data_IF_141529912026
#
_entry.id   IF_141529912026
#
_cell.length_a   1.000
_cell.length_b   1.000
_cell.length_c   1.000
_cell.angle_alpha   90.00
_cell.angle_beta   90.00
_cell.angle_gamma   90.00
#
_symmetry.space_group_name_H-M   'P 1'
#
loop_
_entity.id
_entity.type
_entity.pdbx_description
1 polymer ?
#
# COMPACT_ATOMS: atom_id res chain seq x y z
N UNK A 1 17.40 9.79 -19.25
CA UNK A 1 17.50 9.80 -17.63
C UNK A 1 18.10 8.36 -17.14
N UNK A 2 18.52 8.16 -16.00
CA UNK A 2 19.27 7.10 -15.69
C UNK A 2 18.07 6.54 -14.77
N UNK A 3 17.55 5.49 -15.28
CA UNK A 3 16.40 4.53 -14.89
C UNK A 3 17.17 4.67 -12.95
N UNK A 4 15.78 4.90 -12.29
CA UNK A 4 15.70 4.52 -10.62
C UNK A 4 15.84 3.07 -10.60
N UNK A 5 15.95 2.34 -9.68
CA UNK A 5 15.64 1.29 -8.51
C UNK A 5 14.79 0.90 -8.47
N UNK A 6 13.82 1.73 -8.55
CA UNK A 6 12.35 1.20 -8.62
C UNK A 6 11.98 0.91 -9.79
N UNK A 7 12.09 1.28 -10.65
CA UNK A 7 12.14 1.24 -12.20
C UNK A 7 12.53 0.01 -12.86
N UNK A 8 14.11 -0.09 -12.40
CA UNK A 8 14.61 -1.52 -12.37
C UNK A 8 13.89 -2.44 -12.21
N UNK A 9 13.33 -2.24 -11.02
CA UNK A 9 12.73 -3.96 -10.19
C UNK A 9 11.45 -3.81 -11.08
N UNK A 10 10.48 -2.92 -11.20
CA UNK A 10 9.70 -3.03 -11.39
C UNK A 10 9.33 -3.91 -13.37
N UNK A 11 10.63 -2.81 -13.84
CA UNK A 11 10.48 -3.68 -15.60
C UNK A 11 11.07 -5.35 -15.30
N UNK A 12 11.51 -5.97 -14.35
CA UNK A 12 12.26 -7.35 -14.33
C UNK A 12 10.11 -8.14 -13.38
N UNK A 13 9.65 -7.30 -13.15
CA UNK A 13 8.98 -7.87 -12.07
C UNK A 13 7.60 -8.32 -12.75
N UNK A 14 6.96 -9.46 -12.41
CA UNK A 14 5.28 -9.20 -12.51
C UNK A 14 4.43 -8.80 -11.82
N UNK A 15 4.06 -8.01 -11.78
CA UNK A 15 3.09 -7.05 -10.70
C UNK A 15 1.73 -8.08 -10.59
N UNK A 16 1.37 -7.60 -12.26
CA UNK A 16 -0.25 -9.16 -12.34
C UNK A 16 0.16 -10.09 -11.75
N UNK A 17 0.90 -11.04 -12.14
CA UNK A 17 0.67 -12.02 -11.54
C UNK A 17 0.58 -12.19 -9.95
N UNK A 18 1.44 -11.29 -8.86
CA UNK A 18 1.48 -10.82 -7.22
C UNK A 18 0.01 -10.82 -7.03
N UNK A 19 -0.45 -9.95 -8.18
CA UNK A 19 -1.51 -9.71 -7.12
C UNK A 19 -2.85 -10.69 -8.05
N UNK A 20 -2.82 -11.61 -8.37
CA UNK A 20 -3.54 -12.94 -8.75
C UNK A 20 -3.11 -13.90 -7.72
N UNK A 21 -2.09 -14.31 -6.57
CA UNK A 21 -1.89 -15.05 -5.89
C UNK A 21 -3.02 -15.21 -4.67
N UNK A 22 -3.46 -16.20 -3.95
CA UNK A 22 -4.30 -16.01 -2.86
C UNK A 22 -3.42 -14.62 -1.52
N UNK A 23 -2.22 -14.74 -1.43
CA UNK A 23 -2.46 -13.81 -0.63
C UNK A 23 -2.78 -12.28 -0.85
N UNK A 24 -1.61 -12.45 -2.51
CA UNK A 24 -2.72 -10.80 -2.85
C UNK A 24 -4.19 -10.93 -3.34
N UNK A 25 -4.89 -11.64 -3.35
CA UNK A 25 -6.31 -11.74 -2.82
C UNK A 25 -6.88 -11.30 -1.66
N UNK A 26 -6.12 -11.96 -0.46
CA UNK A 26 -6.87 -11.70 0.88
C UNK A 26 -6.18 -9.59 1.17
N UNK A 27 -5.02 -9.35 0.40
CA UNK A 27 -4.78 -8.29 0.72
C UNK A 27 -5.80 -6.97 -0.23
N UNK A 28 -6.53 -7.66 -1.27
CA UNK A 28 -7.20 -6.71 -2.36
C UNK A 28 -8.38 -6.81 -1.74
N UNK A 29 -8.84 -7.98 -0.99
CA UNK A 29 -10.67 -8.43 -0.24
C UNK A 29 -10.39 -7.37 0.66
N UNK A 30 -9.57 -7.46 1.54
CA UNK A 30 -9.69 -6.96 3.05
C UNK A 30 -9.38 -5.05 2.46
N UNK A 31 -8.54 -5.03 1.79
CA UNK A 31 -8.56 -3.11 1.29
C UNK A 31 -9.72 -2.84 0.80
N UNK A 32 -9.94 -3.79 -0.29
CA UNK A 32 -11.67 -3.11 -0.80
C UNK A 32 -13.22 -3.46 0.21
N UNK A 33 -12.93 -3.93 0.82
CA UNK A 33 -14.03 -4.38 2.03
C UNK A 33 -13.61 -2.65 2.52
N UNK A 34 -12.62 -2.14 2.88
CA UNK A 34 -12.41 -1.09 4.04
C UNK A 34 -12.77 0.08 3.09
N UNK A 35 -12.49 0.34 1.78
CA UNK A 35 -12.82 1.20 0.77
C UNK A 35 -14.09 1.24 0.72
N UNK A 36 -14.55 0.07 0.39
CA UNK A 36 -16.52 0.56 0.09
C UNK A 36 -16.95 0.55 1.55
N UNK A 37 -16.97 0.74 2.52
CA UNK A 37 -17.17 0.69 4.04
C UNK A 37 -17.27 2.23 3.69
N UNK A 38 -16.25 3.23 3.37
CA UNK A 38 -16.21 4.32 3.63
C UNK A 38 -17.01 5.49 2.10
N UNK A 39 -16.83 4.02 1.16
CA UNK A 39 -18.18 4.93 -0.21
C UNK A 39 -19.40 5.06 0.14
N UNK A 40 -19.70 3.69 0.83
CA UNK A 40 -21.29 3.78 1.58
C UNK A 40 -22.19 4.04 0.54
N UNK A 41 -22.06 3.24 -0.50
CA UNK A 41 -22.93 3.27 -1.71
C UNK A 41 -22.87 4.39 -2.35
N UNK A 42 -22.18 5.28 -2.70
CA UNK A 42 -22.30 6.49 -3.31
C UNK A 42 -21.55 6.01 -4.69
N UNK A 43 -21.73 6.70 -5.82
CA UNK A 43 -20.99 6.20 -7.32
C UNK A 43 -20.62 7.79 -7.64
N UNK A 44 -19.88 7.69 -8.60
CA UNK A 44 -19.49 8.93 -9.51
C UNK A 44 -18.49 9.62 -8.48
N UNK A 45 -17.55 9.19 -7.29
CA UNK A 45 -16.69 9.84 -6.67
C UNK A 45 -16.08 9.94 -7.43
N UNK A 46 -14.99 10.91 -7.02
CA UNK A 46 -13.65 11.45 -7.73
C UNK A 46 -12.61 10.62 -6.78
N UNK A 47 -12.07 9.86 -7.57
CA UNK A 47 -10.96 9.03 -7.04
C UNK A 47 -9.32 8.92 -7.27
N UNK A 48 -8.29 9.40 -6.44
CA UNK A 48 -7.13 9.57 -6.96
C UNK A 48 -6.65 7.68 -6.41
N UNK A 49 -5.80 7.18 -7.52
CA UNK A 49 -5.02 5.98 -6.98
C UNK A 49 -3.35 6.62 -7.37
N UNK A 50 -2.32 7.04 -6.28
CA UNK A 50 -1.23 7.19 -6.59
C UNK A 50 -0.31 5.98 -5.96
N UNK A 51 0.46 5.92 -7.01
CA UNK A 51 1.41 4.59 -7.26
C UNK A 51 0.10 3.33 -7.82
N UNK A 52 -0.78 3.69 -8.65
CA UNK A 52 -1.71 2.49 -9.20
C UNK A 52 -0.87 1.30 -9.50
N UNK A 53 0.16 0.80 -9.71
CA UNK A 53 0.76 -0.04 -10.73
C UNK A 53 0.17 -0.86 -12.01
N UNK A 54 -0.37 -1.53 -11.64
CA UNK A 54 -1.12 -1.73 -12.81
C UNK A 54 -2.96 -1.99 -12.90
N UNK A 55 -2.92 -1.62 -12.16
CA UNK A 55 -4.43 -0.46 -12.06
C UNK A 55 -5.51 -1.53 -11.13
N UNK A 56 -4.89 -2.84 -10.43
CA UNK A 56 -5.70 -3.70 -9.84
C UNK A 56 -7.08 -2.65 -9.16
N UNK A 57 -6.58 -1.53 -8.14
CA UNK A 57 -7.32 -0.88 -7.24
C UNK A 57 -8.63 -0.11 -8.72
N UNK A 58 -7.99 0.76 -9.03
CA UNK A 58 -8.36 1.93 -10.16
C UNK A 58 -9.41 0.88 -11.21
N UNK A 59 -8.86 -0.39 -11.70
CA UNK A 59 -10.05 -0.75 -12.89
C UNK A 59 -11.28 -1.28 -11.99
N UNK A 60 -11.09 -1.90 -10.32
CA UNK A 60 -12.36 -2.08 -9.81
C UNK A 60 -13.21 -1.25 -9.21
N UNK A 61 -12.42 0.17 -9.15
CA UNK A 61 -13.43 1.03 -8.44
C UNK A 61 -13.81 1.88 -10.03
N UNK A 62 -13.30 1.83 -10.86
CA UNK A 62 -13.83 2.34 -12.39
C UNK A 62 -15.03 1.34 -12.68
N UNK A 63 -14.84 -0.11 -12.62
CA UNK A 63 -15.88 -0.71 -12.66
C UNK A 63 -17.42 -0.66 -11.64
N UNK A 64 -16.98 -0.02 -10.32
CA UNK A 64 -17.55 0.18 -9.75
C UNK A 64 -18.74 2.09 -9.81
N UNK A 65 -18.20 2.57 -11.13
CA UNK A 65 -19.25 3.76 -11.29
C UNK A 65 -18.19 5.01 -10.95
N UNK A 66 -17.28 5.23 -10.44
CA UNK A 66 -16.14 6.34 -10.09
C UNK A 66 -15.19 6.96 -11.30
N UNK A 67 -15.14 8.05 -10.79
CA UNK A 67 -14.12 8.63 -11.74
C UNK A 67 -12.78 9.03 -11.15
N UNK A 68 -12.05 7.54 -11.75
CA UNK A 68 -10.94 7.27 -11.29
C UNK A 68 -9.52 8.29 -12.04
N UNK A 69 -8.88 8.71 -11.23
CA UNK A 69 -7.31 9.39 -11.41
C UNK A 69 -6.20 8.22 -11.14
N UNK A 70 -5.69 7.68 -11.88
CA UNK A 70 -4.29 7.10 -11.68
C UNK A 70 -2.66 7.43 -11.83
N UNK A 71 -2.11 7.64 -11.14
CA UNK A 71 -1.01 8.06 -11.02
C UNK A 71 0.13 7.28 -11.02
N UNK A 72 1.53 6.14 -11.69
CA UNK A 72 2.24 5.70 -11.58
C UNK A 72 3.24 6.28 -12.16
N UNK A 73 4.42 5.69 -11.57
CA UNK A 73 5.96 6.19 -11.57
C UNK A 73 6.73 5.34 -12.76
N UNK A 74 6.28 4.17 -12.76
CA UNK A 74 7.05 3.10 -13.70
C UNK A 74 6.39 3.05 -14.69
N UNK A 75 6.75 3.52 -15.80
CA UNK A 75 6.37 3.64 -17.17
C UNK A 75 5.58 2.62 -17.79
N UNK A 76 5.96 1.02 -17.01
CA UNK A 76 5.87 -0.31 -17.69
C UNK A 76 4.33 -0.33 -17.26
N UNK A 77 4.29 -0.53 -15.86
CA UNK A 77 3.19 -0.28 -15.27
C UNK A 77 1.82 0.56 -15.16
N UNK A 78 2.09 1.97 -15.62
CA UNK A 78 1.14 1.90 -16.29
C UNK A 78 0.57 1.60 -17.83
N UNK A 79 1.51 1.41 -18.69
CA UNK A 79 1.24 0.87 -19.92
C UNK A 79 0.47 -0.50 -20.07
N UNK A 80 0.68 -1.34 -18.92
CA UNK A 80 -0.14 -2.09 -19.08
C UNK A 80 -1.45 -1.66 -18.18
N UNK A 81 -1.62 -0.68 -17.61
CA UNK A 81 -2.92 -0.09 -16.68
C UNK A 81 -3.99 0.38 -18.29
N UNK A 82 -2.95 1.16 -19.33
CA UNK A 82 -3.45 1.72 -20.25
C UNK A 82 -3.98 0.58 -21.69
N UNK A 83 -3.49 -0.59 -21.40
CA UNK A 83 -3.45 -1.36 -22.33
C UNK A 83 -5.36 -2.29 -21.77
N UNK A 84 -5.47 -2.44 -20.46
CA UNK A 84 -6.82 -2.58 -20.23
C UNK A 84 -8.69 -1.72 -20.67
N UNK A 85 -8.10 -0.71 -21.50
CA UNK A 85 -8.85 0.30 -22.16
C UNK A 85 -9.89 0.78 -21.33
N UNK A 86 -9.77 0.75 -20.15
CA UNK A 86 -10.44 1.33 -18.82
C UNK A 86 -10.92 2.90 -18.99
N UNK A 87 -12.06 3.60 -18.53
CA UNK A 87 -11.96 4.96 -18.23
C UNK A 87 -11.92 5.36 -17.77
N UNK A 88 -10.42 5.61 -16.99
CA UNK A 88 -9.39 5.99 -15.99
C UNK A 88 -8.48 6.82 -16.50
N UNK A 89 -8.50 8.17 -15.93
CA UNK A 89 -7.65 9.35 -16.45
C UNK A 89 -5.90 8.58 -16.16
N UNK A 90 -5.27 8.75 -16.69
CA UNK A 90 -3.74 7.97 -16.64
C UNK A 90 -2.80 9.54 -16.36
N UNK A 91 -1.84 9.14 -15.36
CA UNK A 91 -0.24 10.57 -15.01
C UNK A 91 0.72 9.40 -15.59
N UNK A 92 1.74 9.59 -15.73
CA UNK A 92 3.06 9.12 -15.31
C UNK A 92 3.74 10.36 -14.29
N UNK A 93 3.94 9.87 -13.39
CA UNK A 93 4.69 10.57 -12.20
C UNK A 93 4.73 10.30 -10.74
N UNK A 94 5.37 10.93 -9.32
CA UNK A 94 6.12 11.00 -8.35
C UNK A 94 4.60 10.58 -7.67
N UNK A 95 4.33 10.66 -6.44
CA UNK A 95 3.43 10.72 -5.07
C UNK A 95 3.93 12.03 -4.63
N UNK A 96 5.36 11.89 -4.34
CA UNK A 96 6.01 13.04 -4.15
C UNK A 96 5.62 14.32 -4.41
N UNK A 97 5.34 14.42 -5.90
CA UNK A 97 5.14 15.63 -6.36
C UNK A 97 3.87 15.03 -7.55
N UNK A 98 2.34 15.55 -6.92
CA UNK A 98 1.26 15.69 -7.48
C UNK A 98 0.82 17.17 -8.52
N UNK A 99 1.66 18.31 -8.17
CA UNK A 99 1.60 19.56 -8.80
C UNK A 99 0.87 19.99 -10.09
N UNK A 100 0.71 18.93 -11.08
CA UNK A 100 -0.16 18.57 -12.24
C UNK A 100 -1.36 18.30 -11.64
N UNK A 101 -1.78 18.03 -10.51
CA UNK A 101 -3.30 17.85 -10.23
C UNK A 101 -3.80 18.89 -9.39
N UNK A 102 -5.09 19.05 -9.48
CA UNK A 102 -5.60 20.18 -8.93
C UNK A 102 -6.35 19.94 -7.37
N UNK A 103 -6.15 20.87 -6.67
CA UNK A 103 -6.25 21.01 -5.52
C UNK A 103 -7.86 20.80 -4.90
N UNK A 104 -8.38 19.99 -3.68
CA UNK A 104 -9.14 19.61 -3.47
C UNK A 104 -10.43 19.23 -4.38
N UNK A 105 -9.42 17.75 -5.17
CA UNK A 105 -10.16 17.45 -5.89
C UNK A 105 -10.88 16.49 -5.91
N UNK A 106 -10.45 15.52 -5.18
CA UNK A 106 -10.55 13.85 -5.07
C UNK A 106 -11.48 14.12 -3.92
N UNK A 107 -12.45 12.73 -3.74
CA UNK A 107 -13.03 12.52 -2.67
C UNK A 107 -12.87 11.55 -1.54
N UNK A 108 -11.95 10.71 -2.51
CA UNK A 108 -11.33 9.68 -1.83
C UNK A 108 -9.56 9.57 -2.36
N UNK A 109 -8.94 9.77 -2.05
CA UNK A 109 -7.32 9.49 -2.04
C UNK A 109 -6.74 8.25 -1.75
N UNK A 110 -5.87 7.25 -2.79
CA UNK A 110 -5.50 5.84 -2.00
C UNK A 110 -3.96 5.95 -2.05
N UNK A 111 -3.06 5.37 -1.18
CA UNK A 111 -1.36 5.42 -1.95
C UNK A 111 -1.07 3.77 -0.97
N UNK A 112 -1.53 3.25 -1.98
CA UNK A 112 -1.00 1.41 -1.60
C UNK A 112 0.48 1.45 -2.31
N UNK A 113 1.90 1.67 -1.66
CA UNK A 113 2.77 1.31 -2.75
C UNK A 113 3.81 2.36 -2.70
N UNK A 114 4.01 3.38 -2.80
CA UNK A 114 4.72 4.48 -2.68
C UNK A 114 5.72 4.74 -1.43
N UNK A 115 4.97 4.41 -0.76
CA UNK A 115 5.49 4.80 0.88
C UNK A 115 6.59 3.49 1.09
N UNK A 116 6.20 2.35 0.48
CA UNK A 116 7.54 1.00 0.54
C UNK A 116 8.81 1.88 0.08
N UNK A 117 8.79 2.54 -0.89
CA UNK A 117 10.23 3.05 -1.40
C UNK A 117 10.73 4.12 -0.59
N UNK A 118 10.22 4.65 -0.28
CA UNK A 118 10.53 6.59 0.46
C UNK A 118 11.54 5.80 1.85
N UNK A 119 12.82 6.53 1.94
CA UNK A 119 13.86 5.89 2.80
C UNK A 119 13.60 6.93 4.20
N UNK A 120 12.81 7.93 3.78
CA UNK A 120 13.33 9.02 5.11
C UNK A 120 11.72 9.35 5.47
N UNK A 121 11.84 10.05 6.18
CA UNK A 121 10.35 10.23 7.32
C UNK A 121 9.93 11.87 6.50
N UNK A 122 10.58 12.81 6.01
CA UNK A 122 10.44 14.30 5.26
C UNK A 122 9.88 13.30 3.85
N UNK A 123 10.75 12.47 3.44
CA UNK A 123 9.68 11.86 1.97
C UNK A 123 8.53 11.05 2.32
N UNK A 124 8.09 10.86 3.17
CA UNK A 124 7.08 10.40 3.52
C UNK A 124 5.90 11.19 3.79
N UNK A 125 6.39 12.23 4.90
CA UNK A 125 5.56 13.85 4.72
C UNK A 125 5.39 14.51 3.66
N UNK A 126 6.14 14.70 2.66
CA UNK A 126 6.08 15.08 1.39
C UNK A 126 4.76 14.51 0.61
N UNK A 127 4.64 12.75 0.71
CA UNK A 127 3.52 12.42 -0.08
C UNK A 127 2.38 12.60 0.81
N UNK A 128 2.26 12.69 2.16
CA UNK A 128 0.97 12.70 3.09
C UNK A 128 0.58 14.54 2.30
N UNK A 129 1.43 15.39 2.52
CA UNK A 129 0.90 16.63 2.25
C UNK A 129 0.24 17.04 0.59
N UNK A 130 1.06 16.15 -0.20
CA UNK A 130 0.32 16.28 -1.24
C UNK A 130 -0.56 15.51 -1.72
N UNK A 131 -1.21 14.61 -0.84
CA UNK A 131 -2.61 13.59 -0.95
C UNK A 131 -3.25 14.34 0.12
N UNK A 132 -2.87 15.33 1.29
CA UNK A 132 -3.77 16.16 1.63
C UNK A 132 -4.09 17.48 0.39
N UNK A 133 -3.45 17.85 -0.06
CA UNK A 133 -3.50 18.93 -1.05
C UNK A 133 -4.54 18.69 -2.30
N UNK A 134 -4.50 17.71 -2.30
CA UNK A 134 -5.39 17.03 -4.03
C UNK A 134 -6.73 16.51 -3.45
N UNK A 135 -6.72 15.97 -1.96
CA UNK A 135 -8.09 15.38 -1.53
C UNK A 135 -8.83 16.41 -1.12
N UNK A 136 -9.95 16.51 -1.07
CA UNK A 136 -11.00 17.52 -0.59
C UNK A 136 -11.52 17.45 1.02
N UNK A 137 -11.45 18.81 1.57
CA UNK A 137 -11.75 18.88 2.66
C UNK A 137 -13.11 18.10 3.34
N UNK A 138 -12.85 16.73 4.82
CA UNK A 138 -13.30 16.05 4.60
C UNK A 138 -13.40 14.70 4.07
N UNK A 139 -12.29 14.34 2.93
CA UNK A 139 -12.08 13.43 2.21
C UNK A 139 -11.06 12.38 2.99
N UNK A 140 -11.27 11.13 2.12
CA UNK A 140 -10.61 10.20 2.87
C UNK A 140 -9.44 9.97 2.53
N UNK A 141 -8.56 10.17 2.73
CA UNK A 141 -7.11 9.46 2.36
C UNK A 141 -6.53 7.71 3.27
N UNK A 142 -6.28 6.68 2.14
CA UNK A 142 -5.57 5.84 2.46
C UNK A 142 -4.08 5.56 1.71
N UNK A 143 -3.47 5.19 3.22
CA UNK A 143 -1.82 4.83 3.15
C UNK A 143 -1.72 3.87 3.56
N UNK A 144 -0.34 2.81 2.59
CA UNK A 144 -0.05 1.77 3.20
C UNK A 144 1.48 1.86 3.57
N UNK A 145 2.18 0.75 4.48
CA UNK A 145 3.22 0.78 5.28
C UNK A 145 3.55 -0.44 4.84
N UNK A 146 4.20 -1.01 4.79
CA UNK A 146 4.76 -2.42 5.72
C UNK A 146 5.75 -1.97 6.55
N UNK A 147 5.59 -3.23 7.48
CA UNK A 147 5.90 -3.35 9.04
C UNK A 147 7.16 -3.55 8.95
N UNK A 148 8.32 -3.40 9.94
CA UNK A 148 9.38 -3.57 10.71
C UNK A 148 9.60 -4.92 10.68
N UNK A 149 8.76 -5.31 11.88
CA UNK A 149 8.21 -7.17 12.78
C UNK A 149 8.29 -7.73 11.33
N UNK A 150 7.49 -7.56 10.42
CA UNK A 150 7.18 -8.44 9.12
C UNK A 150 8.60 -8.59 8.76
N UNK A 151 9.43 -7.95 7.77
CA UNK A 151 10.77 -8.15 7.82
C UNK A 151 11.94 -8.94 8.61
N UNK A 152 11.69 -8.62 9.92
CA UNK A 152 12.98 -9.58 10.52
C UNK A 152 12.01 -10.74 10.79
N UNK A 153 11.13 -10.92 10.61
CA UNK A 153 9.88 -12.20 11.08
C UNK A 153 10.26 -12.93 9.98
N UNK A 154 10.33 -12.43 8.88
CA UNK A 154 9.73 -13.42 7.55
C UNK A 154 11.33 -13.76 6.92
N UNK A 155 12.41 -12.31 6.93
CA UNK A 155 13.19 -12.62 6.19
C UNK A 155 14.74 -12.95 7.12
N UNK A 156 14.67 -12.25 8.66
CA UNK A 156 15.64 -12.09 9.40
C UNK A 156 15.84 -13.53 10.04
N UNK A 157 14.54 -14.15 10.29
CA UNK A 157 14.78 -15.55 11.36
C UNK A 157 13.62 -16.64 10.21
N UNK A 158 12.79 -15.90 9.39
CA UNK A 158 12.31 -17.43 8.88
C UNK A 158 13.74 -17.65 7.36
N UNK A 159 14.21 -16.68 6.87
CA UNK A 159 15.80 -17.36 5.76
C UNK A 159 16.90 -17.06 6.78
N UNK A 160 16.95 -17.58 7.84
CA UNK A 160 17.84 -17.74 8.68
C UNK A 160 19.23 -16.70 8.58
N UNK A 161 18.82 -15.39 8.54
CA UNK A 161 19.49 -14.25 7.87
C UNK A 161 20.42 -12.87 8.88
N UNK A 162 19.58 -13.64 10.24
CA UNK A 162 19.64 -12.24 11.54
C UNK A 162 21.12 -11.90 11.99
N UNK A 163 22.20 -12.77 11.60
CA UNK A 163 23.59 -12.70 12.66
C UNK A 163 23.42 -12.47 11.10
N UNK A 164 23.86 -12.38 9.97
CA UNK A 164 24.72 -11.75 8.93
C UNK A 164 24.00 -10.13 8.83
N UNK A 165 22.56 -10.05 9.13
CA UNK A 165 21.65 -8.57 9.25
C UNK A 165 22.10 -7.65 10.34
N UNK A 166 22.55 -8.24 11.50
CA UNK A 166 23.43 -7.78 13.16
C UNK A 166 24.33 -7.56 12.14
N UNK A 167 25.23 -8.37 11.76
CA UNK A 167 26.77 -7.79 11.15
C UNK A 167 26.86 -6.80 10.47
N UNK A 168 26.86 -6.98 9.29
CA UNK A 168 26.30 -5.70 8.54
C UNK A 168 25.64 -5.14 8.77
N UNK A 169 24.86 -4.60 9.77
CA UNK A 169 24.04 -2.89 9.78
C UNK A 169 23.28 -3.35 9.18
N UNK A 170 22.39 -4.05 8.70
CA UNK A 170 21.27 -3.64 7.85
C UNK A 170 19.97 -3.93 8.68
N UNK A 171 20.58 -4.63 10.27
CA UNK A 171 19.48 -4.74 11.17
C UNK A 171 19.97 -4.04 12.20
N UNK A 172 19.37 -2.81 12.78
CA UNK A 172 20.23 -2.56 14.10
C UNK A 172 20.40 -3.28 16.04
N UNK A 173 20.74 -3.69 16.88
CA UNK A 173 20.82 -4.34 18.01
C UNK A 173 19.36 -3.92 18.38
N UNK A 174 18.79 -3.20 18.54
CA UNK A 174 17.39 -3.53 18.69
C UNK A 174 16.15 -3.59 17.69
N UNK A 175 16.88 -4.48 17.09
CA UNK A 175 15.77 -4.98 15.76
C UNK A 175 14.78 -4.37 14.86
N UNK A 176 15.47 -2.85 14.43
CA UNK A 176 14.87 -2.13 13.56
C UNK A 176 15.79 -1.81 11.96
N UNK A 177 15.10 -2.76 10.94
CA UNK A 177 15.48 -2.70 10.10
C UNK A 177 16.52 -1.13 9.52
N UNK A 178 17.72 -1.08 8.82
CA UNK A 178 18.27 0.15 8.82
C UNK A 178 18.15 0.21 7.42
N UNK A 179 17.06 1.59 7.04
CA UNK A 179 17.31 1.14 5.18
C UNK A 179 18.30 2.39 4.72
N UNK A 180 18.83 1.88 3.48
CA UNK A 180 19.90 2.67 2.88
C UNK A 180 19.21 3.27 1.49
N UNK A 181 19.97 4.10 0.80
CA UNK A 181 19.61 4.75 -0.43
C UNK A 181 19.38 3.88 -1.54
N UNK A 182 20.39 2.72 -1.78
CA UNK A 182 20.23 1.70 -2.54
C UNK A 182 18.87 0.54 -2.44
N UNK A 183 18.37 0.43 -1.37
CA UNK A 183 17.37 -0.63 -1.04
C UNK A 183 16.29 -0.32 -1.22
N UNK A 184 15.36 -1.27 -2.06
CA UNK A 184 14.26 -0.97 -2.79
C UNK A 184 13.35 -0.52 -1.84
N UNK A 185 13.43 -1.47 -0.87
CA UNK A 185 12.04 -1.70 0.46
C UNK A 185 12.57 -0.78 1.44
N UNK A 186 11.66 -0.11 2.38
CA UNK A 186 11.83 0.71 3.47
C UNK A 186 10.76 -0.20 4.32
N UNK A 187 11.11 -0.54 5.65
CA UNK A 187 10.02 -0.49 6.71
C UNK A 187 9.69 -0.14 8.05
N UNK A 188 8.96 0.49 8.40
CA UNK A 188 8.28 1.02 9.35
C UNK A 188 7.89 0.77 10.64
N UNK A 189 7.82 1.08 11.52
CA UNK A 189 7.24 0.57 12.78
C UNK A 189 5.94 1.19 12.84
N UNK A 190 4.88 0.93 14.07
CA UNK A 190 3.19 1.63 13.87
C UNK A 190 3.53 2.61 14.88
N UNK A 191 4.79 2.80 15.40
CA UNK A 191 5.20 4.41 16.36
C UNK A 191 5.77 5.31 15.34
N UNK A 192 6.22 4.73 14.45
CA UNK A 192 6.61 5.98 13.70
C UNK A 192 5.55 6.04 12.37
N UNK A 193 4.94 5.23 12.15
CA UNK A 193 3.93 5.72 11.65
C UNK A 193 2.22 6.85 11.89
N UNK A 194 2.48 6.57 13.47
CA UNK A 194 1.60 7.53 14.25
C UNK A 194 2.32 8.94 14.71
N UNK A 195 3.70 9.04 14.37
CA UNK A 195 4.69 10.01 14.74
C UNK A 195 4.37 10.90 13.16
N UNK A 196 4.50 10.22 12.24
CA UNK A 196 3.87 10.40 10.65
C UNK A 196 2.97 11.30 10.47
N UNK A 197 2.26 10.07 11.16
CA UNK A 197 0.30 11.08 10.75
C UNK A 197 0.47 12.20 11.65
N UNK A 198 0.54 12.46 13.16
CA UNK A 198 0.63 13.62 14.30
C UNK A 198 1.41 14.65 13.50
N UNK A 199 2.61 14.50 12.64
CA UNK A 199 3.20 15.38 11.81
C UNK A 199 2.63 16.61 10.83
N UNK A 200 1.81 15.50 10.41
CA UNK A 200 1.30 15.33 8.67
C UNK A 200 -0.52 16.34 9.09
N UNK A 201 -0.93 16.65 10.46
CA UNK A 201 -2.17 16.48 10.88
C UNK A 201 -3.42 16.18 10.48
N UNK A 202 -3.05 15.51 9.95
CA UNK A 202 -4.46 14.66 9.57
C UNK A 202 -5.28 13.67 10.42
N UNK A 203 -6.39 13.64 10.37
CA UNK A 203 -7.42 12.92 11.44
C UNK A 203 -7.15 11.56 11.14
N UNK A 204 -6.83 10.27 11.89
CA UNK A 204 -7.09 9.11 11.73
C UNK A 204 -8.39 8.82 12.05
N UNK A 205 -9.17 8.30 10.95
CA UNK A 205 -10.67 7.14 11.19
C UNK A 205 -10.18 5.74 11.53
N UNK A 206 -9.38 5.40 11.25
CA UNK A 206 -9.07 3.68 11.55
C UNK A 206 -7.69 3.99 10.88
N UNK A 207 -7.36 2.54 11.56
CA UNK A 207 -5.60 1.58 10.74
C UNK A 207 -6.15 0.29 10.57
N UNK A 208 -6.01 -0.47 9.71
CA UNK A 208 -5.96 -2.22 9.51
C UNK A 208 -4.91 -2.33 9.27
N UNK A 209 -4.97 -4.00 9.30
CA UNK A 209 -4.10 -4.84 8.36
C UNK A 209 -4.92 -5.06 7.25
N UNK A 210 -3.87 -5.25 6.09
CA UNK A 210 -4.30 -5.17 5.09
C UNK A 210 -4.26 -6.76 4.71
N UNK A 211 -3.67 -7.68 5.15
CA UNK A 211 -3.83 -9.00 5.02
C UNK A 211 -3.46 -10.07 6.14
N UNK A 212 -3.52 -9.37 7.26
CA UNK A 212 -3.28 -10.36 8.64
C UNK A 212 -2.09 -11.34 8.38
N UNK A 213 -2.06 -12.37 8.24
CA UNK A 213 -1.10 -13.22 8.55
C UNK A 213 -0.91 -14.32 6.97
N UNK A 214 -1.70 -13.87 5.81
CA UNK A 214 -1.72 -14.26 4.69
C UNK A 214 -0.49 -14.40 4.24
N UNK A 215 0.22 -13.60 4.23
CA UNK A 215 1.88 -13.53 3.88
C UNK A 215 2.83 -14.52 4.24
N UNK A 216 2.56 -15.00 5.85
CA UNK A 216 2.95 -16.16 6.61
C UNK A 216 2.62 -17.17 6.13
N UNK A 217 1.17 -17.05 5.84
CA UNK A 217 0.61 -18.33 5.34
C UNK A 217 0.36 -18.81 4.23
N UNK A 218 1.50 -18.62 3.37
CA UNK A 218 1.43 -18.72 1.99
C UNK A 218 1.08 -20.36 1.17
N UNK A 219 1.77 -21.17 2.21
CA UNK A 219 1.72 -22.66 1.51
C UNK A 219 0.15 -22.86 1.87
N UNK A 220 0.24 -22.71 3.19
CA UNK A 220 -1.49 -22.95 3.81
C UNK A 220 -2.94 -22.94 2.94
N UNK A 221 -2.76 -21.17 2.75
CA UNK A 221 -3.64 -21.02 1.49
C UNK A 221 -3.41 -21.48 0.12
N UNK A 222 -2.56 -21.65 -0.45
CA UNK A 222 -2.38 -22.53 -1.61
C UNK A 222 -2.76 -24.35 -1.83
N UNK A 223 -3.14 -24.68 -0.32
CA UNK A 223 -3.81 -25.67 -0.20
C UNK A 223 -5.11 -25.75 0.22
N UNK A 224 -5.83 -25.03 0.65
CA UNK A 224 -6.70 -24.75 0.75
C UNK A 224 -7.89 -24.72 -0.09
N UNK A 225 -9.11 -26.03 -0.05
CA UNK A 225 -9.54 -25.30 -0.77
C UNK A 225 -10.85 -24.36 -1.39
N UNK A 226 -11.68 -23.71 -2.23
CA UNK A 226 -12.18 -22.33 -2.27
C UNK A 226 -12.94 -22.16 -1.09
N UNK A 227 -13.89 -22.79 -0.42
CA UNK A 227 -14.90 -22.48 0.64
C UNK A 227 -13.89 -21.81 1.89
N UNK A 228 -12.86 -22.93 2.51
CA UNK A 228 -11.65 -22.89 3.62
C UNK A 228 -11.27 -21.19 2.80
N UNK A 229 -10.79 -21.21 1.73
CA UNK A 229 -10.41 -19.71 1.47
C UNK A 229 -10.95 -18.67 1.74
N UNK A 230 -12.33 -18.62 1.23
CA UNK A 230 -13.37 -17.45 1.43
C UNK A 230 -13.63 -17.49 2.92
N UNK A 231 -13.94 -18.42 3.94
CA UNK A 231 -13.65 -18.47 4.99
C UNK A 231 -12.63 -17.65 5.83
N UNK A 232 -11.16 -17.60 5.12
CA UNK A 232 -10.11 -17.43 6.02
C UNK A 232 -10.09 -15.33 5.51
N UNK A 233 -10.75 -15.14 4.14
CA UNK A 233 -10.63 -14.08 3.74
C UNK A 233 -11.69 -13.07 4.75
N UNK A 234 -13.06 -13.70 5.04
CA UNK A 234 -14.02 -13.24 5.76
C UNK A 234 -13.71 -13.45 7.67
N UNK A 235 -12.90 -13.88 7.62
CA UNK A 235 -11.66 -13.79 9.15
C UNK A 235 -11.39 -12.77 9.27
N UNK A 236 -10.09 -12.79 8.13
CA UNK A 236 -9.08 -11.63 7.95
C UNK A 236 -9.84 -10.64 7.88
N UNK A 237 -10.66 -10.35 7.23
CA UNK A 237 -12.07 -8.96 7.16
C UNK A 237 -12.06 -8.44 8.64
N UNK A 238 -13.01 -9.71 9.30
CA UNK A 238 -13.36 -9.73 11.41
C UNK A 238 -12.32 -9.02 11.91
N UNK A 239 -11.09 -9.34 11.75
CA UNK A 239 -9.98 -9.34 12.59
C UNK A 239 -8.66 -8.16 11.78
N UNK A 240 -9.27 -7.18 11.38
CA UNK A 240 -8.10 -6.61 10.42
C UNK A 240 -7.90 -5.44 11.03
N UNK A 241 -8.81 -4.84 12.04
CA UNK A 241 -8.92 -3.75 12.40
C UNK A 241 -8.69 -4.05 14.42
N UNK A 242 -8.39 -5.22 14.64
CA UNK A 242 -8.23 -5.49 15.64
C UNK A 242 -6.52 -4.86 16.32
N UNK A 243 -6.72 -3.98 17.36
CA UNK A 243 -5.13 -3.17 17.71
C UNK A 243 -4.41 -4.59 18.40
N UNK A 244 -4.61 -5.40 18.64
CA UNK A 244 -3.60 -6.63 18.97
C UNK A 244 -2.98 -7.74 18.44
N UNK A 245 -3.62 -7.01 17.16
CA UNK A 245 -3.42 -8.00 15.65
C UNK A 245 -2.70 -7.12 14.33
N UNK A 246 -3.03 -6.16 14.64
CA UNK A 246 -2.10 -5.25 13.91
C UNK A 246 -0.75 -5.15 13.16
N UNK A 247 -0.13 -5.67 14.16
CA UNK A 247 1.57 -6.46 13.57
C UNK A 247 1.73 -8.02 13.60
N UNK A 248 0.35 -8.33 12.87
CA UNK A 248 0.74 -9.80 12.56
C UNK A 248 0.71 -10.09 10.76
N UNK A 249 0.67 -9.01 10.43
CA UNK A 249 0.73 -9.06 8.87
C UNK A 249 2.14 -8.26 8.47
N UNK A 250 2.01 -7.89 7.01
CA UNK A 250 3.25 -7.43 6.39
C UNK A 250 2.90 -5.91 5.92
N UNK A 251 1.35 -5.51 5.90
CA UNK A 251 1.12 -4.05 5.55
C UNK A 251 0.19 -3.70 6.40
N UNK A 252 0.42 -2.38 6.88
CA UNK A 252 -0.94 -1.64 7.76
C UNK A 252 -1.07 -0.61 7.16
N UNK A 253 -2.69 -0.13 6.76
CA UNK A 253 -2.98 0.46 6.13
C UNK A 253 -3.85 1.40 7.58
N UNK A 254 -3.18 3.10 7.50
CA UNK A 254 -3.62 4.24 7.82
C UNK A 254 -4.66 4.78 7.10
N UNK A 255 -6.12 4.78 7.49
CA UNK A 255 -6.67 5.54 6.74
C UNK A 255 -7.50 6.99 7.83
N UNK A 256 -7.37 8.14 6.64
CA UNK A 256 -7.29 9.39 6.84
C UNK A 256 -7.90 10.25 7.05
N UNK A 257 -8.54 11.54 7.98
CA UNK A 257 -9.33 12.16 7.29
C UNK A 257 -8.44 13.55 6.86
N UNK A 258 -8.90 14.58 6.02
CA UNK A 258 -8.19 15.57 5.40
C UNK A 258 -9.09 17.21 6.13
#
# INVERSE_FOLDING_TARGET
>A
KKMTNIEKYYNKFNEEHRLTTRHGTVEFSVSMHHIQELIAGRTGLKILDAGAGTGRYSVQLCHMGHDVTAVELVKRNLEVLRAKHEKIKTWQGNAMDLSFLEENKFDISICFGPMYHLHTEEERLAVLEQLKRVTKKNGVIFVAYILNDYAILRYCFGEGKINQALQDGSVSPDFKCVTRPEDLYSYITLEEINRIRQKSTLERIKIFSQEGAADFMRRELNAMDEETFRHFVDYTISISCRSELLGAGTHIVDVLKN
#
